data_IF_331231372212
#
_entry.id   IF_331231372212
#
_cell.length_a   1.000
_cell.length_b   1.000
_cell.length_c   1.000
_cell.angle_alpha   90.00
_cell.angle_beta   90.00
_cell.angle_gamma   90.00
#
_symmetry.space_group_name_H-M   'P 1'
#
loop_
_entity.id
_entity.type
_entity.pdbx_description
1 polymer ?
#
# COMPACT_ATOMS: atom_id res chain seq x y z
N UNK A 1 -13.12 2.16 46.18
CA UNK A 1 -11.54 3.17 45.71
C UNK A 1 -12.01 1.83 44.33
N UNK A 2 -11.96 2.51 43.25
CA UNK A 2 -12.21 2.31 41.70
C UNK A 2 -11.22 1.80 41.00
N UNK A 3 -10.39 1.06 41.32
CA UNK A 3 -9.39 1.26 39.92
C UNK A 3 -9.74 1.23 38.79
N UNK A 4 -9.95 2.45 38.17
CA UNK A 4 -9.38 2.51 36.84
C UNK A 4 -8.34 2.32 36.16
N UNK A 5 -8.58 1.03 36.11
CA UNK A 5 -7.45 0.25 35.40
C UNK A 5 -6.58 1.58 34.02
N UNK A 6 -5.51 1.85 34.39
CA UNK A 6 -5.30 2.95 33.35
C UNK A 6 -5.01 1.86 32.09
N UNK A 7 -5.59 2.03 30.96
CA UNK A 7 -5.42 1.31 29.88
C UNK A 7 -4.32 2.10 28.99
N UNK A 8 -3.15 1.09 29.11
CA UNK A 8 -2.14 1.53 28.74
C UNK A 8 -2.04 2.22 27.37
N UNK A 9 -1.39 3.58 27.27
CA UNK A 9 -1.26 3.92 26.10
C UNK A 9 -0.74 3.11 25.35
N UNK A 10 -1.64 2.53 24.09
CA UNK A 10 -0.82 1.82 22.52
C UNK A 10 -0.34 2.78 22.03
N UNK A 11 1.01 2.34 21.89
CA UNK A 11 1.94 3.03 21.03
C UNK A 11 2.27 2.21 19.51
N UNK A 12 1.50 2.93 18.99
CA UNK A 12 1.23 2.67 17.64
C UNK A 12 2.70 2.48 16.59
N UNK A 13 3.96 2.79 17.12
CA UNK A 13 5.31 2.65 16.31
C UNK A 13 5.89 1.50 16.59
N UNK A 14 5.59 0.47 17.98
CA UNK A 14 5.92 -0.75 18.37
C UNK A 14 4.81 -2.08 17.43
N UNK A 15 4.01 -1.76 16.55
CA UNK A 15 3.46 -2.96 15.94
C UNK A 15 4.02 -2.80 14.66
N UNK A 16 4.10 -4.17 13.77
CA UNK A 16 3.33 -5.31 14.12
C UNK A 16 4.13 -5.80 15.46
N UNK A 17 3.58 -7.06 16.15
CA UNK A 17 4.57 -7.69 17.02
C UNK A 17 5.67 -8.28 16.48
N UNK A 18 6.29 -9.61 16.55
CA UNK A 18 7.14 -10.25 16.19
C UNK A 18 6.93 -11.56 15.43
N UNK A 19 5.38 -11.56 15.66
CA UNK A 19 4.45 -12.50 14.64
C UNK A 19 3.61 -12.19 13.66
N UNK A 20 4.14 -10.65 12.83
CA UNK A 20 3.44 -9.85 12.12
C UNK A 20 2.22 -9.40 12.62
N UNK A 21 1.38 -9.69 13.68
CA UNK A 21 0.56 -9.37 14.19
C UNK A 21 -0.10 -7.53 14.17
N UNK A 22 -0.59 -7.16 14.33
CA UNK A 22 -1.43 -5.50 14.63
C UNK A 22 -2.50 -6.24 15.56
N UNK A 23 -2.14 -6.34 16.92
CA UNK A 23 -3.38 -7.19 17.47
C UNK A 23 -3.86 -8.81 16.93
N UNK A 24 -5.28 -8.78 16.34
CA UNK A 24 -5.54 -9.73 15.95
C UNK A 24 -5.44 -9.83 14.45
N UNK A 25 -4.72 -9.30 14.00
CA UNK A 25 -5.15 -8.98 12.59
C UNK A 25 -3.13 -9.16 12.30
N UNK A 26 -3.23 -9.10 10.71
CA UNK A 26 -1.56 -9.27 10.24
C UNK A 26 -1.58 -11.26 10.25
N UNK A 27 -0.61 -11.34 10.37
CA UNK A 27 0.29 -13.01 10.25
C UNK A 27 0.39 -13.20 9.28
N UNK A 28 0.88 -14.35 8.67
CA UNK A 28 1.34 -15.21 7.36
C UNK A 28 -0.01 -16.82 7.08
N UNK A 29 -0.90 -16.41 6.41
CA UNK A 29 -1.67 -16.87 6.16
C UNK A 29 -2.12 -17.63 4.72
N UNK A 30 -0.60 -18.05 4.71
CA UNK A 30 -0.67 -18.67 3.10
C UNK A 30 -0.23 -20.08 2.95
N UNK A 31 0.04 -20.40 1.92
CA UNK A 31 0.40 -21.80 1.28
C UNK A 31 2.02 -22.53 1.96
N UNK A 32 2.35 -23.37 2.58
CA UNK A 32 3.80 -23.85 2.96
C UNK A 32 4.69 -23.77 2.16
N UNK A 33 4.33 -23.64 1.02
CA UNK A 33 5.25 -23.57 -0.78
C UNK A 33 6.21 -21.87 -0.39
N UNK A 34 5.10 -21.22 0.41
CA UNK A 34 5.70 -19.69 0.21
C UNK A 34 6.33 -19.39 1.86
N UNK A 35 6.39 -20.59 2.82
CA UNK A 35 7.12 -19.82 3.95
C UNK A 35 8.21 -19.67 3.90
N UNK A 36 9.29 -20.38 3.41
CA UNK A 36 10.56 -20.07 3.09
C UNK A 36 10.92 -18.86 2.53
N UNK A 37 10.18 -18.49 1.50
CA UNK A 37 10.33 -17.39 0.71
C UNK A 37 9.98 -16.20 1.77
N UNK A 38 8.76 -16.02 2.26
CA UNK A 38 8.55 -15.12 3.23
C UNK A 38 9.69 -14.90 4.55
N UNK A 39 10.27 -16.26 4.76
CA UNK A 39 11.12 -16.38 5.92
C UNK A 39 12.62 -15.46 5.43
N UNK A 40 12.90 -15.72 4.00
CA UNK A 40 13.89 -14.98 3.51
C UNK A 40 13.69 -13.89 3.58
N UNK A 41 12.38 -12.96 2.86
CA UNK A 41 12.05 -11.58 3.40
C UNK A 41 11.95 -10.97 4.22
N UNK A 42 11.23 -11.76 5.39
CA UNK A 42 11.75 -11.05 6.82
C UNK A 42 12.91 -10.88 7.29
N UNK A 43 14.07 -11.98 6.90
CA UNK A 43 14.94 -11.63 7.45
C UNK A 43 15.87 -10.54 6.48
N UNK A 44 16.00 -10.71 5.35
CA UNK A 44 16.39 -9.30 4.89
C UNK A 44 15.88 -8.09 4.90
N UNK A 45 14.27 -8.08 5.22
CA UNK A 45 13.79 -6.69 5.79
C UNK A 45 14.08 -6.66 7.14
N UNK A 46 14.05 -7.15 8.35
CA UNK A 46 14.80 -7.12 9.61
C UNK A 46 16.32 -6.25 9.41
N UNK A 47 17.33 -6.95 8.71
CA UNK A 47 18.11 -6.13 8.42
C UNK A 47 18.73 -5.09 7.94
N UNK A 48 17.80 -5.09 6.90
CA UNK A 48 18.11 -4.33 6.25
C UNK A 48 17.10 -2.85 6.74
N UNK A 49 16.21 -2.52 7.41
CA UNK A 49 15.32 -1.82 8.12
C UNK A 49 16.07 -0.70 9.03
N UNK A 50 17.20 -1.45 9.31
CA UNK A 50 18.21 -0.34 10.51
C UNK A 50 19.29 -0.51 9.51
N UNK A 51 19.75 -1.04 8.64
CA UNK A 51 21.00 -0.78 7.50
C UNK A 51 21.52 0.34 7.15
N UNK A 52 22.26 1.84 7.74
CA UNK A 52 22.69 3.00 7.08
C UNK A 52 23.14 2.87 5.37
N UNK A 53 23.52 2.21 5.11
CA UNK A 53 23.87 2.06 4.07
C UNK A 53 22.46 1.72 3.41
N UNK A 54 21.53 0.87 3.33
CA UNK A 54 20.22 0.75 2.74
C UNK A 54 19.46 1.64 3.04
N UNK A 55 19.02 2.62 4.36
CA UNK A 55 18.61 4.24 3.73
C UNK A 55 18.96 5.07 3.42
N UNK A 56 20.64 5.47 3.34
CA UNK A 56 21.24 6.39 2.87
C UNK A 56 20.97 6.04 1.13
N UNK A 57 21.38 4.63 0.75
CA UNK A 57 20.59 4.84 -0.61
C UNK A 57 19.21 4.97 -0.96
N UNK A 58 18.57 4.58 -0.17
CA UNK A 58 16.95 4.97 -0.28
C UNK A 58 16.78 6.14 0.00
N UNK A 59 17.07 6.94 0.83
CA UNK A 59 17.12 8.21 1.47
C UNK A 59 17.88 9.27 -0.49
N UNK A 60 18.91 8.67 -0.58
CA UNK A 60 19.34 9.18 -2.00
C UNK A 60 18.29 9.13 -3.30
N UNK A 61 17.72 7.62 -3.10
CA UNK A 61 16.82 7.34 -4.48
C UNK A 61 15.52 8.64 -4.20
N UNK A 62 14.95 8.77 -3.16
CA UNK A 62 13.86 9.32 -2.72
C UNK A 62 13.90 10.50 -3.26
N UNK A 63 15.28 10.73 -2.76
CA UNK A 63 15.55 12.92 -2.86
C UNK A 63 15.38 12.85 -4.71
N UNK A 64 16.21 12.39 -5.36
CA UNK A 64 16.99 12.05 -6.51
C UNK A 64 16.53 11.21 -7.41
N UNK A 65 15.92 10.49 -6.89
CA UNK A 65 15.03 10.04 -8.37
C UNK A 65 13.44 10.30 -8.49
N UNK A 66 12.89 9.99 -6.84
CA UNK A 66 11.39 9.82 -6.97
C UNK A 66 11.01 11.75 -7.09
N UNK A 67 11.95 12.91 -6.09
CA UNK A 67 11.94 14.09 -6.55
C UNK A 67 11.44 14.41 -5.05
N UNK A 68 11.60 14.12 -3.89
CA UNK A 68 11.02 14.08 -2.54
C UNK A 68 11.74 15.27 -2.23
N UNK A 69 11.55 16.04 -0.98
CA UNK A 69 10.28 15.77 -0.33
C UNK A 69 8.92 16.40 -0.83
N UNK A 70 7.36 16.50 -1.37
CA UNK A 70 6.40 16.71 -2.13
C UNK A 70 5.92 18.34 -0.96
N UNK A 71 5.59 18.83 -1.77
CA UNK A 71 5.00 20.11 -1.34
C UNK A 71 3.79 20.03 -0.63
N UNK A 72 3.70 20.52 0.75
CA UNK A 72 2.18 20.73 1.33
C UNK A 72 1.66 22.55 0.67
N UNK A 73 0.87 21.89 0.07
CA UNK A 73 -0.18 23.01 -0.65
C UNK A 73 -1.28 23.47 -0.11
N UNK A 74 -1.32 24.76 0.55
CA UNK A 74 -2.25 25.45 1.15
C UNK A 74 -3.74 25.43 0.14
N UNK A 75 -4.76 24.65 -0.08
CA UNK A 75 -5.48 25.34 -1.18
C UNK A 75 -6.60 26.14 -0.61
N UNK A 76 -6.59 27.48 -0.61
CA UNK A 76 -6.95 28.60 -0.18
C UNK A 76 -8.68 29.00 -0.69
N UNK A 77 -8.63 28.81 -2.07
CA UNK A 77 -9.63 28.24 -2.95
C UNK A 77 -10.83 27.45 -2.05
N UNK A 78 -10.22 26.53 -1.66
CA UNK A 78 -11.35 25.18 -1.20
C UNK A 78 -11.33 25.81 0.30
N UNK A 79 -10.83 26.10 1.05
CA UNK A 79 -10.90 26.46 2.55
C UNK A 79 -12.15 27.47 2.29
N UNK A 80 -11.77 28.89 1.33
CA UNK A 80 -13.06 29.84 1.51
C UNK A 80 -14.36 28.78 0.76
N UNK A 81 -14.46 28.31 -0.15
CA UNK A 81 -15.55 27.39 -0.45
C UNK A 81 -16.12 26.41 0.55
N UNK A 82 -15.61 25.78 1.42
CA UNK A 82 -16.12 24.60 1.84
C UNK A 82 -16.21 25.02 3.65
N UNK A 83 -16.74 26.70 4.01
CA UNK A 83 -16.99 27.13 5.05
C UNK A 83 -16.03 27.29 6.50
N UNK A 84 -14.74 27.45 5.37
CA UNK A 84 -13.23 28.45 6.20
C UNK A 84 -12.88 27.59 6.72
N UNK A 85 -12.50 26.04 6.56
CA UNK A 85 -11.49 25.14 7.19
C UNK A 85 -10.04 25.36 6.22
N UNK A 86 -8.77 25.24 6.75
CA UNK A 86 -7.64 25.39 6.13
C UNK A 86 -7.47 24.14 5.52
N UNK A 87 -7.60 24.15 4.25
CA UNK A 87 -7.52 22.83 3.55
C UNK A 87 -6.29 22.96 3.04
N UNK A 88 -5.42 21.62 3.35
CA UNK A 88 -3.31 21.31 2.89
C UNK A 88 -3.65 20.09 1.92
N UNK A 89 -3.41 19.88 0.96
CA UNK A 89 -3.16 18.75 -0.11
C UNK A 89 -1.63 18.68 0.27
N UNK A 90 -1.24 17.12 0.84
CA UNK A 90 -0.07 16.49 0.41
C UNK A 90 0.42 15.64 -0.83
N UNK A 91 1.20 16.38 -1.87
CA UNK A 91 1.25 16.53 -3.05
C UNK A 91 2.20 15.22 -3.02
N UNK A 92 1.59 14.08 -2.88
CA UNK A 92 1.98 12.72 -3.82
C UNK A 92 2.05 12.43 -5.21
N UNK A 93 1.19 13.18 -5.44
CA UNK A 93 0.70 13.27 -7.55
C UNK A 93 1.78 14.15 -8.12
N UNK A 94 3.15 14.97 -7.41
CA UNK A 94 3.90 15.10 -7.92
C UNK A 94 4.97 14.38 -7.64
N UNK A 95 5.04 13.26 -7.32
CA UNK A 95 6.23 12.40 -7.50
C UNK A 95 6.63 11.94 -8.65
N UNK A 96 7.99 11.34 -8.78
CA UNK A 96 8.21 10.52 -10.40
C UNK A 96 7.04 9.70 -10.29
N UNK A 97 6.10 9.19 -11.45
CA UNK A 97 5.72 8.21 -11.88
C UNK A 97 4.27 8.57 -11.60
N UNK A 98 4.02 9.66 -10.84
CA UNK A 98 2.67 10.03 -10.64
C UNK A 98 2.00 9.62 -9.31
N UNK A 99 2.07 9.21 -8.42
CA UNK A 99 1.78 8.59 -7.11
C UNK A 99 2.60 8.01 -6.44
N UNK A 100 1.74 8.33 -5.03
CA UNK A 100 2.88 7.49 -3.94
C UNK A 100 3.54 5.98 -3.96
N UNK A 101 2.99 5.57 -4.67
CA UNK A 101 3.03 3.99 -4.89
C UNK A 101 4.68 3.88 -4.85
N UNK A 102 5.49 4.85 -5.66
CA UNK A 102 6.72 5.28 -6.14
C UNK A 102 8.15 4.99 -4.84
N UNK A 103 7.25 5.20 -3.69
CA UNK A 103 7.96 5.08 -2.59
C UNK A 103 8.21 3.57 -2.56
N UNK A 104 7.19 2.85 -2.60
CA UNK A 104 7.05 1.37 -1.79
C UNK A 104 7.88 0.84 -2.70
N UNK A 105 7.92 0.93 -4.01
CA UNK A 105 8.45 0.37 -5.16
C UNK A 105 9.60 0.52 -5.07
N UNK A 106 10.19 1.63 -5.09
CA UNK A 106 11.75 1.78 -4.56
C UNK A 106 12.34 1.25 -3.80
N UNK A 107 11.53 1.13 -2.35
CA UNK A 107 12.13 0.43 -1.15
C UNK A 107 11.96 -0.79 -1.54
N UNK A 108 11.17 -1.70 -2.03
CA UNK A 108 11.08 -3.24 -2.54
C UNK A 108 12.00 -3.47 -3.57
N UNK A 109 12.69 -2.75 -4.64
CA UNK A 109 13.29 -2.79 -5.24
C UNK A 109 14.88 -3.04 -5.39
N UNK A 110 15.00 -2.02 -4.03
CA UNK A 110 16.24 -1.90 -3.51
C UNK A 110 16.35 -3.48 -2.77
N UNK A 111 15.44 -3.52 -2.02
CA UNK A 111 15.34 -5.05 -1.11
C UNK A 111 15.80 -6.14 -1.63
N UNK A 112 14.81 -6.32 -2.90
CA UNK A 112 15.09 -7.29 -4.02
C UNK A 112 16.55 -7.61 -4.46
N UNK A 113 17.28 -6.32 -5.10
CA UNK A 113 18.66 -6.26 -5.55
C UNK A 113 19.66 -7.25 -4.54
N UNK A 114 18.96 -6.40 -2.92
CA UNK A 114 20.03 -6.47 -1.91
C UNK A 114 19.90 -8.47 -1.80
N UNK A 115 19.02 -8.91 -2.14
CA UNK A 115 18.08 -10.72 -1.94
C UNK A 115 19.06 -11.16 -2.82
N UNK A 116 19.22 -10.39 -3.98
CA UNK A 116 20.20 -11.35 -4.93
C UNK A 116 18.93 -11.38 -6.21
N UNK A 117 17.57 -11.18 -6.05
CA UNK A 117 17.17 -11.31 -6.79
C UNK A 117 16.99 -10.55 -8.21
N UNK A 118 16.96 -11.43 -9.34
CA UNK A 118 16.99 -10.53 -10.55
C UNK A 118 15.91 -10.40 -11.30
N UNK A 119 14.29 -10.75 -11.03
CA UNK A 119 13.28 -11.05 -11.46
C UNK A 119 11.76 -9.72 -10.30
N UNK A 120 11.15 -9.28 -10.77
CA UNK A 120 10.60 -8.57 -9.90
C UNK A 120 8.77 -8.90 -10.79
N UNK A 121 8.17 -9.36 -10.12
CA UNK A 121 6.51 -9.77 -10.12
C UNK A 121 5.45 -8.60 -9.26
N UNK A 122 4.42 -8.00 -10.07
CA UNK A 122 3.88 -6.74 -8.83
C UNK A 122 1.78 -7.40 -9.91
N UNK A 123 1.36 -7.05 -9.30
CA UNK A 123 -0.18 -7.35 -9.55
C UNK A 123 -0.61 -5.69 -10.26
N UNK A 124 -1.26 -5.39 -10.45
CA UNK A 124 -2.04 -3.78 -10.80
C UNK A 124 -3.92 -4.04 -11.18
N UNK A 125 -4.59 -2.77 -10.37
CA UNK A 125 -5.64 -2.86 -11.29
C UNK A 125 -5.88 -1.14 -11.58
N UNK A 126 -5.59 -0.20 -11.14
CA UNK A 126 -5.75 1.35 -12.06
C UNK A 126 -4.33 1.14 -12.73
N UNK A 127 -3.80 0.61 -12.44
CA UNK A 127 -1.48 0.27 -13.47
C UNK A 127 -1.22 1.30 -12.72
N UNK A 128 -1.23 1.92 -12.07
CA UNK A 128 -0.02 3.15 -11.35
C UNK A 128 0.78 2.30 -10.34
N UNK A 129 0.52 0.94 -9.68
CA UNK A 129 1.23 0.01 -9.22
C UNK A 129 2.65 -0.55 -10.04
N UNK A 130 1.72 -1.26 -11.29
CA UNK A 130 2.56 -1.68 -12.51
C UNK A 130 3.81 -0.63 -13.17
N UNK A 131 2.98 0.66 -13.24
CA UNK A 131 3.97 1.58 -14.08
C UNK A 131 5.20 1.69 -12.68
N UNK A 132 5.41 1.94 -11.69
CA UNK A 132 5.83 2.35 -10.69
C UNK A 132 6.79 0.86 -10.41
N UNK A 133 6.39 -0.54 -10.83
CA UNK A 133 7.08 -1.65 -10.70
C UNK A 133 8.08 -1.58 -11.31
N UNK A 134 7.57 -1.35 -12.90
CA UNK A 134 8.05 -1.40 -14.16
C UNK A 134 8.94 -0.51 -14.31
N UNK A 135 9.06 0.72 -13.59
CA UNK A 135 9.88 2.11 -13.66
C UNK A 135 11.34 1.97 -13.15
N UNK A 136 11.36 1.08 -11.54
CA UNK A 136 11.91 0.43 -10.83
C UNK A 136 12.76 -0.61 -11.33
N UNK A 137 12.43 -1.26 -11.96
CA UNK A 137 12.55 -2.61 -12.46
C UNK A 137 13.67 -1.82 -13.95
N UNK A 138 13.20 -1.11 -15.14
CA UNK A 138 14.01 -0.89 -15.76
C UNK A 138 15.08 -0.14 -15.34
N UNK A 139 14.49 0.74 -14.35
CA UNK A 139 16.39 1.47 -13.42
C UNK A 139 17.37 0.60 -13.03
N UNK A 140 16.97 -0.68 -12.69
CA UNK A 140 17.93 -1.19 -11.58
C UNK A 140 18.10 -2.62 -12.61
N UNK A 141 17.61 -2.44 -13.83
CA UNK A 141 17.86 -3.81 -14.68
C UNK A 141 17.70 -5.01 -14.60
N UNK A 142 16.58 -5.15 -13.89
CA UNK A 142 15.55 -6.28 -13.86
C UNK A 142 14.35 -6.62 -14.37
N UNK A 143 14.15 -8.00 -14.45
CA UNK A 143 13.08 -8.67 -15.59
C UNK A 143 11.73 -8.00 -14.32
N UNK A 144 10.78 -7.70 -14.86
CA UNK A 144 9.32 -6.88 -14.61
C UNK A 144 8.29 -7.99 -15.47
N UNK A 145 7.75 -8.75 -14.75
CA UNK A 145 6.02 -9.32 -15.08
C UNK A 145 4.83 -8.41 -14.12
N UNK A 146 4.25 -7.96 -15.14
CA UNK A 146 2.98 -7.37 -14.47
C UNK A 146 1.82 -7.66 -14.43
N UNK A 147 0.52 -8.72 -13.47
CA UNK A 147 -0.25 -9.15 -13.85
C UNK A 147 -1.08 -8.04 -13.56
N UNK A 148 -2.64 -8.47 -14.56
CA UNK A 148 -3.42 -7.07 -14.13
C UNK A 148 -4.68 -7.72 -14.96
N UNK A 149 -5.70 -7.58 -14.28
CA UNK A 149 -7.20 -8.24 -14.79
C UNK A 149 -7.50 -7.59 -16.21
N UNK A 150 -8.25 -8.62 -16.95
CA UNK A 150 -8.51 -8.26 -18.30
C UNK A 150 -9.43 -7.65 -18.47
N UNK A 151 -10.51 -7.17 -17.30
CA UNK A 151 -11.30 -5.91 -17.84
C UNK A 151 -10.15 -4.39 -17.56
N UNK A 152 -9.26 -4.62 -15.95
CA UNK A 152 -8.43 -3.38 -16.04
C UNK A 152 -7.64 -2.95 -17.27
N UNK A 153 -6.97 -4.16 -18.07
CA UNK A 153 -5.91 -3.65 -18.84
C UNK A 153 -6.87 -2.99 -20.25
N UNK A 154 -8.57 -3.37 -20.20
CA UNK A 154 -8.66 -2.79 -21.45
C UNK A 154 -9.29 -1.20 -20.73
N UNK A 155 -9.74 -0.65 -19.29
CA UNK A 155 -10.04 0.33 -19.15
C UNK A 155 -8.75 1.28 -18.98
N UNK A 156 -7.33 1.01 -18.50
CA UNK A 156 -6.38 1.69 -18.30
C UNK A 156 -5.48 1.23 -19.66
N UNK A 157 -5.77 1.55 -20.54
CA UNK A 157 -5.17 1.04 -21.69
C UNK A 157 -3.35 2.11 -21.86
N UNK A 158 -3.69 3.05 -21.54
CA UNK A 158 -2.09 4.30 -21.04
C UNK A 158 -1.57 3.43 -19.98
N UNK A 159 -1.76 2.84 -19.39
CA UNK A 159 -0.83 2.49 -18.27
C UNK A 159 -0.43 1.25 -18.38
N UNK A 160 -1.29 0.62 -18.98
CA UNK A 160 -0.72 -0.59 -20.23
C UNK A 160 0.27 -0.08 -20.92
N UNK A 161 0.46 0.86 -21.70
CA UNK A 161 1.30 1.06 -23.09
C UNK A 161 2.49 1.65 -22.12
N UNK A 162 2.14 2.03 -20.69
CA UNK A 162 3.51 2.84 -20.27
C UNK A 162 4.39 1.84 -19.57
N UNK A 163 4.13 0.74 -19.17
CA UNK A 163 4.58 -0.45 -18.53
C UNK A 163 5.20 -1.10 -20.24
N UNK A 164 4.84 -1.54 -21.16
CA UNK A 164 5.39 -1.67 -21.84
C UNK A 164 6.54 -0.90 -22.44
N UNK A 165 6.39 0.62 -22.85
CA UNK A 165 7.86 1.33 -23.14
C UNK A 165 8.68 0.99 -21.88
N UNK A 166 8.21 0.57 -20.48
CA UNK A 166 9.21 0.59 -20.02
C UNK A 166 9.95 -0.68 -19.62
N UNK A 167 9.52 -1.66 -20.61
CA UNK A 167 10.17 -3.33 -20.93
C UNK A 167 9.88 -4.11 -19.74
N UNK A 168 9.07 -3.63 -19.16
CA UNK A 168 7.93 -4.80 -18.89
C UNK A 168 7.16 -6.04 -19.59
N UNK A 169 6.38 -6.86 -19.18
CA UNK A 169 5.69 -8.10 -19.55
C UNK A 169 4.26 -7.79 -19.04
N UNK A 170 3.29 -7.44 -19.40
CA UNK A 170 1.82 -6.63 -18.93
C UNK A 170 1.08 -8.46 -19.26
N UNK A 171 1.14 -9.20 -18.15
CA UNK A 171 0.35 -10.83 -18.45
C UNK A 171 -1.34 -10.34 -18.36
N UNK A 172 -1.91 -10.27 -18.78
CA UNK A 172 -3.64 -10.52 -18.48
C UNK A 172 -3.83 -11.49 -17.60
N UNK A 173 -4.93 -11.56 -16.78
CA UNK A 173 -5.25 -12.12 -15.88
C UNK A 173 -6.83 -12.64 -16.30
N UNK A 174 -7.15 -13.76 -17.45
CA UNK A 174 -8.81 -13.80 -17.30
C UNK A 174 -9.39 -14.68 -16.83
N UNK A 175 -8.98 -15.43 -15.60
CA UNK A 175 -10.09 -16.04 -14.71
C UNK A 175 -10.75 -15.61 -13.45
N UNK A 176 -11.93 -16.12 -12.89
CA UNK A 176 -12.39 -15.15 -11.85
C UNK A 176 -13.09 -13.62 -12.57
N UNK A 177 -12.94 -12.65 -11.27
CA UNK A 177 -13.79 -11.59 -12.03
C UNK A 177 -12.64 -10.57 -12.79
N UNK A 178 -11.49 -10.89 -13.17
CA UNK A 178 -11.11 -10.40 -14.06
C UNK A 178 -10.49 -8.70 -13.82
N UNK A 179 -10.40 -8.64 -12.12
CA UNK A 179 -10.23 -7.40 -11.41
C UNK A 179 -8.69 -7.73 -10.72
N UNK A 180 -8.26 -6.87 -9.96
CA UNK A 180 -7.24 -6.37 -8.85
C UNK A 180 -6.95 -8.14 -8.39
N UNK A 181 -8.61 -8.44 -7.42
CA UNK A 181 -8.00 -9.41 -6.61
C UNK A 181 -7.30 -11.23 -7.73
N UNK A 182 -7.93 -11.33 -8.64
CA UNK A 182 -7.31 -12.08 -9.33
C UNK A 182 -6.23 -11.93 -10.17
N UNK A 183 -5.32 -10.75 -10.36
CA UNK A 183 -4.63 -10.71 -10.68
C UNK A 183 -3.15 -11.00 -8.84
N UNK A 184 -3.97 -10.65 -7.90
CA UNK A 184 -2.90 -11.05 -6.53
C UNK A 184 -2.87 -12.54 -6.55
N UNK A 185 -4.21 -13.38 -7.01
CA UNK A 185 -3.99 -14.65 -6.95
C UNK A 185 -2.77 -15.26 -8.12
N UNK A 186 -2.54 -14.84 -8.94
CA UNK A 186 -1.39 -15.12 -10.13
C UNK A 186 -0.59 -14.66 -10.03
N UNK A 187 -0.18 -13.46 -9.49
CA UNK A 187 1.38 -12.64 -8.86
C UNK A 187 1.45 -13.90 -7.82
N UNK A 188 0.71 -14.25 -7.21
CA UNK A 188 1.33 -15.26 -5.70
C UNK A 188 1.66 -16.75 -6.47
N UNK A 189 0.55 -16.95 -7.01
CA UNK A 189 0.95 -18.66 -8.57
C UNK A 189 2.12 -18.35 -9.32
N UNK A 190 2.50 -17.40 -9.59
CA UNK A 190 3.85 -16.97 -10.56
C UNK A 190 5.33 -16.95 -9.23
N UNK A 191 4.74 -16.57 -7.87
CA UNK A 191 6.30 -16.09 -6.82
C UNK A 191 6.34 -17.72 -6.47
N UNK A 192 4.86 -18.55 -6.00
CA UNK A 192 5.27 -20.37 -5.92
C UNK A 192 6.50 -20.76 -6.80
N UNK A 193 6.13 -20.37 -7.95
CA UNK A 193 6.74 -21.37 -9.14
C UNK A 193 7.66 -20.75 -9.37
N UNK A 194 8.57 -19.57 -8.86
CA UNK A 194 9.60 -19.00 -9.15
C UNK A 194 10.38 -18.31 -8.25
N UNK A 195 10.12 -19.14 -6.99
CA UNK A 195 11.14 -18.30 -5.81
C UNK A 195 12.57 -17.67 -5.40
N UNK A 196 12.93 -18.77 -6.27
CA UNK A 196 14.75 -18.72 -6.34
C UNK A 196 15.14 -17.16 -6.61
N UNK A 197 14.55 -16.85 -7.80
CA UNK A 197 15.31 -15.65 -8.26
C UNK A 197 14.15 -14.42 -8.47
N UNK A 198 12.68 -14.51 -7.71
CA UNK A 198 11.77 -13.90 -8.15
C UNK A 198 11.60 -12.97 -7.08
N UNK A 199 11.52 -11.94 -6.86
CA UNK A 199 10.89 -10.80 -5.81
C UNK A 199 9.61 -10.70 -6.48
N UNK A 200 8.38 -10.88 -5.24
CA UNK A 200 7.08 -10.30 -5.19
C UNK A 200 6.97 -8.05 -4.74
N UNK A 201 7.05 -7.92 -5.64
CA UNK A 201 6.49 -6.49 -5.66
C UNK A 201 4.93 -6.29 -5.16
N UNK A 202 4.50 -6.69 -3.57
CA UNK A 202 3.04 -6.17 -3.26
C UNK A 202 2.70 -4.71 -3.22
N UNK A 203 1.96 -4.29 -3.75
CA UNK A 203 1.40 -2.80 -4.59
C UNK A 203 0.85 -1.99 -2.78
N UNK A 204 0.33 -2.92 -2.20
CA UNK A 204 -0.35 -1.98 -0.34
C UNK A 204 -0.04 -2.64 0.61
N UNK A 205 -0.35 -2.08 1.62
CA UNK A 205 -0.11 -2.35 3.15
C UNK A 205 -1.13 -3.86 3.40
N UNK A 206 -1.06 -4.50 2.68
CA UNK A 206 -1.86 -5.80 2.30
C UNK A 206 -0.64 -7.36 2.47
N UNK A 207 -1.63 -8.73 2.10
CA UNK A 207 -0.50 -9.71 2.07
C UNK A 207 -0.19 -10.23 3.52
N UNK A 208 0.70 -11.27 3.48
CA UNK A 208 0.81 -12.07 4.66
C UNK A 208 2.39 -11.34 5.37
N UNK A 209 2.52 -11.29 6.34
CA UNK A 209 3.65 -10.59 7.14
C UNK A 209 5.02 -10.78 6.30
N UNK A 210 6.43 -10.22 5.59
CA UNK A 210 6.43 -9.02 6.67
C UNK A 210 5.98 -7.32 5.69
N UNK A 211 5.25 -8.25 4.49
CA UNK A 211 4.90 -6.74 3.39
C UNK A 211 3.57 -5.81 4.58
N UNK A 212 3.00 -5.58 5.13
CA UNK A 212 1.79 -4.84 5.69
C UNK A 212 2.96 -4.05 6.26
N UNK A 213 3.82 -4.09 6.94
CA UNK A 213 4.96 -3.66 7.99
C UNK A 213 6.23 -2.84 7.07
N UNK A 214 6.73 -3.60 6.12
CA UNK A 214 7.81 -3.37 4.93
C UNK A 214 6.98 -1.85 4.07
N UNK A 215 5.65 -2.68 3.28
CA UNK A 215 5.17 -1.27 2.66
C UNK A 215 4.55 -0.23 3.36
N UNK A 216 4.27 -0.56 5.28
CA UNK A 216 4.20 0.73 5.76
C UNK A 216 5.64 2.04 6.14
N UNK A 217 6.22 1.47 6.21
CA UNK A 217 7.40 1.96 6.34
C UNK A 217 8.37 2.86 5.23
N UNK A 218 8.07 2.14 4.33
CA UNK A 218 8.52 3.03 2.85
C UNK A 218 7.64 3.77 2.06
N UNK A 219 6.14 3.87 2.94
CA UNK A 219 5.11 5.28 2.66
C UNK A 219 5.13 5.62 3.92
N UNK A 220 6.02 5.65 5.14
CA UNK A 220 5.63 6.35 6.35
C UNK A 220 6.51 8.06 5.74
N UNK A 221 7.31 7.69 4.42
CA UNK A 221 7.76 9.28 4.36
C UNK A 221 6.74 10.67 4.48
N UNK A 222 5.63 10.12 3.74
CA UNK A 222 4.59 10.79 3.50
C UNK A 222 4.04 11.74 4.79
N UNK A 223 3.74 10.80 5.63
CA UNK A 223 3.47 11.46 7.11
C UNK A 223 4.49 12.15 7.99
N UNK A 224 5.83 11.89 7.58
CA UNK A 224 6.89 12.63 8.69
C UNK A 224 6.71 13.54 7.83
N UNK A 225 7.23 13.63 6.38
CA UNK A 225 7.08 15.24 5.84
C UNK A 225 6.02 15.99 5.89
N UNK A 226 5.14 15.45 5.85
CA UNK A 226 3.85 16.16 6.02
C UNK A 226 3.94 16.97 7.74
N UNK A 227 3.72 16.06 8.64
CA UNK A 227 4.39 16.87 9.75
C UNK A 227 5.10 17.94 9.95
N UNK A 228 6.38 17.71 9.48
CA UNK A 228 8.12 18.27 9.46
C UNK A 228 7.11 19.74 8.76
N UNK A 229 6.26 19.75 7.70
CA UNK A 229 6.29 20.47 6.92
C UNK A 229 5.02 21.96 7.54
N UNK A 230 3.99 20.60 8.52
CA UNK A 230 2.88 21.84 8.98
C UNK A 230 3.48 22.42 10.23
N UNK A 231 4.32 21.65 11.20
CA UNK A 231 5.70 22.41 12.35
C UNK A 231 6.01 23.75 11.52
N UNK A 232 7.06 23.39 10.45
CA UNK A 232 7.80 24.61 10.23
C UNK A 232 6.67 25.56 9.33
N UNK A 233 6.09 25.45 8.75
CA UNK A 233 5.26 26.44 8.06
C UNK A 233 3.97 27.12 8.63
N UNK A 234 3.24 26.60 9.58
CA UNK A 234 2.39 26.77 10.68
C UNK A 234 2.09 26.63 11.81
N UNK A 235 3.70 26.18 12.58
CA UNK A 235 3.49 25.92 14.11
C UNK A 235 2.75 25.28 15.00
N UNK A 236 1.46 24.67 14.14
CA UNK A 236 1.29 23.54 14.88
C UNK A 236 1.13 22.32 14.14
N UNK A 237 0.30 20.74 14.58
CA UNK A 237 -0.50 19.76 13.75
C UNK A 237 -1.62 20.08 13.38
N UNK A 238 -2.00 19.46 12.73
CA UNK A 238 -3.64 19.40 11.77
C UNK A 238 -4.24 19.05 12.24
N UNK A 239 -5.83 19.57 12.70
CA UNK A 239 -6.74 19.17 13.48
C UNK A 239 -7.70 17.71 12.69
N UNK A 240 -7.37 17.60 11.79
CA UNK A 240 -7.41 15.95 10.71
C UNK A 240 -6.87 15.87 9.47
N UNK A 241 -6.70 14.49 9.61
CA UNK A 241 -5.65 13.95 9.00
C UNK A 241 -7.20 12.88 7.25
N UNK A 242 -7.13 13.26 6.05
CA UNK A 242 -8.12 12.66 5.79
C UNK A 242 -7.28 11.63 4.49
N UNK A 243 -7.48 10.14 3.68
CA UNK A 243 -6.35 9.66 3.16
C UNK A 243 -7.81 8.85 2.35
N UNK A 244 -7.56 8.49 1.22
CA UNK A 244 -8.32 7.09 0.45
C UNK A 244 -7.94 5.96 0.91
N UNK A 245 -8.70 5.00 1.21
CA UNK A 245 -8.60 3.40 1.49
C UNK A 245 -8.72 2.65 0.58
N UNK A 246 -8.33 2.23 0.00
CA UNK A 246 -7.97 0.60 -0.54
C UNK A 246 -7.15 -0.46 -0.28
N UNK A 247 -6.83 -0.68 -0.44
CA UNK A 247 -5.74 -1.50 0.44
C UNK A 247 -4.94 -0.90 1.75
N UNK A 248 -5.02 0.75 1.85
CA UNK A 248 -4.87 1.46 3.03
C UNK A 248 -2.94 1.82 2.41
N UNK A 249 -2.36 1.90 1.99
CA UNK A 249 -0.76 2.45 1.99
C UNK A 249 -0.59 3.57 2.18
N UNK A 250 -1.61 4.26 1.06
CA UNK A 250 -1.03 6.23 0.94
C UNK A 250 -1.74 6.79 2.76
N UNK A 251 -3.08 5.68 2.96
CA UNK A 251 -3.60 6.51 4.13
C UNK A 251 -2.32 5.97 5.69
N UNK A 252 -2.38 4.90 5.71
CA UNK A 252 -1.25 4.86 6.94
C UNK A 252 0.17 5.00 6.52
N UNK A 253 0.92 5.67 5.24
CA UNK A 253 1.96 6.25 5.18
C UNK A 253 1.33 7.75 6.00
N UNK A 254 0.50 8.70 5.73
CA UNK A 254 0.04 9.48 5.78
C UNK A 254 0.07 9.57 7.24
N UNK A 255 -0.57 8.54 8.03
CA UNK A 255 -1.35 8.35 9.67
C UNK A 255 -0.54 8.31 10.68
N UNK A 256 0.99 7.11 9.92
CA UNK A 256 1.48 6.68 10.46
C UNK A 256 2.37 7.66 11.84
N UNK A 257 2.93 9.18 11.20
CA UNK A 257 3.80 10.14 11.82
C UNK A 257 2.95 10.15 13.14
N UNK A 258 1.20 10.29 12.86
CA UNK A 258 0.45 11.16 13.90
C UNK A 258 -0.18 9.82 15.22
N UNK A 259 -0.01 8.41 14.58
CA UNK A 259 -0.91 7.89 15.66
C UNK A 259 -0.88 8.03 16.94
N UNK A 260 -0.10 8.59 17.69
CA UNK A 260 0.76 8.77 18.87
C UNK A 260 -0.07 9.90 19.64
N UNK A 261 -0.60 11.21 18.23
CA UNK A 261 -1.11 12.42 18.82
C UNK A 261 -2.42 12.32 18.53
N UNK A 262 -3.08 12.12 20.33
CA UNK A 262 -4.24 12.20 20.65
C UNK A 262 -5.10 13.29 20.17
N UNK A 263 -4.54 14.33 19.66
CA UNK A 263 -5.48 15.56 19.35
C UNK A 263 -5.67 15.42 17.72
N UNK A 264 -4.79 14.82 16.92
CA UNK A 264 -5.45 14.80 15.51
C UNK A 264 -6.28 13.51 15.21
N UNK A 265 -7.46 13.99 14.71
CA UNK A 265 -8.56 13.04 13.68
C UNK A 265 -7.75 12.21 12.97
N UNK A 266 -8.26 11.32 12.51
CA UNK A 266 -7.85 10.69 11.21
C UNK A 266 -9.21 10.04 10.53
N UNK A 267 -9.23 10.35 9.85
CA UNK A 267 -10.26 10.37 8.94
C UNK A 267 -9.72 8.89 7.44
N UNK A 268 -9.97 7.36 7.57
CA UNK A 268 -9.75 6.87 6.31
C UNK A 268 -10.92 6.70 5.21
N UNK A 269 -11.38 7.21 4.04
CA UNK A 269 -12.35 7.05 2.99
C UNK A 269 -12.18 5.75 2.14
N UNK A 270 -13.16 4.95 2.29
CA UNK A 270 -13.56 3.91 1.17
C UNK A 270 -13.77 4.08 -0.35
N UNK A 271 -14.20 3.53 -0.92
CA UNK A 271 -15.49 3.56 -1.58
C UNK A 271 -16.69 3.02 -1.29
N UNK A 272 -17.90 4.07 -1.36
CA UNK A 272 -19.13 3.57 -1.39
C UNK A 272 -19.63 2.75 -2.93
N UNK A 273 -19.35 2.91 -4.07
CA UNK A 273 -19.66 2.40 -5.10
C UNK A 273 -21.23 3.25 -5.48
N UNK A 274 -22.37 2.69 -5.96
CA UNK A 274 -23.08 2.99 -5.93
C UNK A 274 -24.58 3.22 -4.75
N UNK A 275 -23.56 3.08 -3.65
CA UNK A 275 -24.30 3.36 -2.34
C UNK A 275 -23.90 1.92 -1.41
N UNK A 276 -23.74 1.75 -0.26
CA UNK A 276 -23.64 1.17 0.43
C UNK A 276 -24.55 -0.67 0.60
N UNK A 277 -25.80 0.34 0.61
CA UNK A 277 -27.07 -0.56 0.74
C UNK A 277 -27.47 -1.58 -0.54
N UNK A 278 -26.79 -0.77 -1.58
CA UNK A 278 -26.83 -1.70 -2.96
C UNK A 278 -25.74 -2.94 -3.04
N UNK A 279 -25.05 -3.02 -2.20
CA UNK A 279 -23.77 -3.82 -2.32
C UNK A 279 -23.20 -4.09 -3.43
N UNK A 280 -23.12 -2.80 -4.06
CA UNK A 280 -22.37 -2.37 -5.59
C UNK A 280 -21.06 -1.46 -4.95
N UNK A 281 -20.41 -1.15 -4.08
CA UNK A 281 -18.89 -1.11 -3.32
C UNK A 281 -18.51 -1.32 -2.77
N UNK A 282 -16.95 -1.02 -2.41
CA UNK A 282 -15.90 -1.52 -1.87
C UNK A 282 -15.66 -0.62 -0.10
N UNK A 283 -16.53 -0.39 0.63
CA UNK A 283 -16.31 -0.11 1.94
C UNK A 283 -15.93 -1.20 2.83
N UNK A 284 -14.64 -1.75 2.95
CA UNK A 284 -14.78 -3.07 3.35
C UNK A 284 -14.73 -2.93 5.01
N UNK A 285 -14.20 -1.61 5.38
CA UNK A 285 -14.37 -1.45 6.70
C UNK A 285 -15.84 -0.82 7.54
N UNK A 286 -16.46 -0.37 6.43
CA UNK A 286 -17.92 -0.25 6.39
C UNK A 286 -18.91 -0.84 6.63
N UNK A 287 -18.70 -1.88 5.82
CA UNK A 287 -19.72 -3.41 5.82
C UNK A 287 -19.15 -4.73 5.56
N UNK A 288 -17.36 -4.21 5.66
CA UNK A 288 -17.26 -6.16 5.59
C UNK A 288 -17.07 -6.45 7.08
N UNK A 289 -16.23 -7.44 7.51
CA UNK A 289 -16.43 -8.76 8.51
C UNK A 289 -14.56 -9.57 8.65
N UNK A 290 -14.34 -9.55 10.11
CA UNK A 290 -12.77 -10.33 9.77
C UNK A 290 -12.72 -11.54 9.15
N UNK A 291 -11.57 -11.56 8.51
CA UNK A 291 -11.26 -13.15 8.30
C UNK A 291 -10.23 -12.85 7.53
N UNK A 292 -9.83 -14.22 6.70
CA UNK A 292 -8.69 -14.20 5.88
C UNK A 292 -8.98 -13.68 4.39
N UNK A 293 -7.96 -13.31 4.02
CA UNK A 293 -7.55 -13.18 2.67
C UNK A 293 -6.16 -12.23 2.00
N UNK A 294 -5.80 -12.98 1.12
CA UNK A 294 -4.32 -12.92 0.26
C UNK A 294 -3.08 -13.25 1.71
N UNK A 295 -3.32 -13.62 2.35
CA UNK A 295 -1.96 -14.02 3.21
C UNK A 295 -2.31 -13.30 4.61
N UNK A 296 -3.12 -12.66 4.60
CA UNK A 296 -3.34 -12.04 5.90
C UNK A 296 -4.67 -11.93 6.77
N UNK A 297 -4.81 -11.75 7.81
CA UNK A 297 -6.08 -11.73 8.66
C UNK A 297 -6.27 -10.28 8.35
N UNK A 298 -7.58 -10.05 8.20
CA UNK A 298 -8.19 -8.72 7.94
C UNK A 298 -9.91 -8.22 7.74
N UNK A 299 -10.12 -7.62 7.99
CA UNK A 299 -11.65 -6.58 7.33
C UNK A 299 -11.61 -7.51 5.86
N UNK A 300 -12.68 -7.80 5.38
CA UNK A 300 -12.96 -8.14 4.01
C UNK A 300 -14.61 -8.59 3.92
N UNK A 301 -15.37 -8.36 2.49
CA UNK A 301 -16.02 -8.27 2.00
C UNK A 301 -16.37 -9.72 1.29
N UNK A 302 -17.29 -10.39 2.45
CA UNK A 302 -17.83 -11.59 2.02
C UNK A 302 -18.97 -12.35 1.88
N UNK A 303 -19.70 -12.96 1.53
CA UNK A 303 -21.09 -13.91 1.92
C UNK A 303 -21.29 -14.29 2.82
N UNK A 304 -22.08 -14.93 3.60
CA UNK A 304 -22.85 -15.85 4.25
C UNK A 304 -21.35 -16.66 4.96
N UNK A 305 -21.38 -17.56 3.70
CA UNK A 305 -20.32 -18.55 3.62
C UNK A 305 -19.21 -18.78 3.44
N UNK A 306 -18.52 -17.17 3.86
CA UNK A 306 -16.88 -16.71 3.84
C UNK A 306 -16.75 -16.68 2.02
N UNK A 307 -17.29 -15.98 1.18
CA UNK A 307 -16.90 -16.29 -0.32
C UNK A 307 -16.88 -14.86 -0.16
N UNK A 308 -15.91 -14.42 -1.17
CA UNK A 308 -15.51 -13.07 -1.70
C UNK A 308 -16.59 -12.66 -2.63
N UNK A 309 -17.31 -11.29 -2.36
CA UNK A 309 -17.70 -10.87 -3.12
C UNK A 309 -17.44 -9.47 -3.76
N UNK A 310 -18.28 -9.84 -4.97
CA UNK A 310 -17.64 -8.51 -6.09
C UNK A 310 -17.43 -7.50 -5.72
N UNK A 311 -16.33 -6.77 -6.31
CA UNK A 311 -16.86 -5.07 -5.21
C UNK A 311 -17.15 -4.07 -6.13
N UNK A 312 -17.20 -3.07 -6.41
CA UNK A 312 -17.61 -1.98 -7.64
C UNK A 312 -17.26 -0.70 -7.03
N UNK A 313 -16.10 0.12 -7.78
CA UNK A 313 -16.03 1.57 -7.32
C UNK A 313 -15.77 1.89 -9.07
N UNK A 314 -15.67 3.50 -8.79
CA UNK A 314 -15.19 4.05 -10.67
C UNK A 314 -13.79 4.01 -10.56
N UNK A 315 -13.26 4.29 -9.42
CA UNK A 315 -11.56 4.18 -9.03
C UNK A 315 -11.40 2.48 -8.97
N UNK A 316 -10.49 2.29 -9.92
CA UNK A 316 -9.74 0.72 -10.03
C UNK A 316 -9.13 0.80 -9.06
N UNK A 317 -8.21 1.92 -8.20
CA UNK A 317 -7.21 1.74 -7.16
C UNK A 317 -8.06 1.85 -6.03
N UNK A 318 -9.03 1.81 -5.70
CA UNK A 318 -10.26 1.46 -4.52
C UNK A 318 -11.06 0.07 -4.29
N UNK A 319 -10.99 -0.44 -5.74
CA UNK A 319 -11.91 -1.58 -6.22
C UNK A 319 -11.20 -2.88 -5.40
N UNK A 320 -11.47 -3.19 -4.31
CA UNK A 320 -10.64 -4.19 -3.37
C UNK A 320 -11.64 -4.65 -2.40
N UNK A 321 -12.32 -5.67 -2.31
CA UNK A 321 -12.58 -6.40 -1.25
C UNK A 321 -12.09 -6.67 0.14
N UNK A 322 -10.57 -6.15 0.40
CA UNK A 322 -9.88 -6.30 1.09
C UNK A 322 -9.74 -5.13 1.72
N UNK A 323 -8.97 -4.91 3.06
CA UNK A 323 -7.93 -3.65 3.01
C UNK A 323 -6.79 -4.43 4.26
N UNK A 324 -6.01 -3.62 4.69
CA UNK A 324 -5.06 -3.70 5.44
C UNK A 324 -5.26 -4.20 6.96
N UNK A 325 -4.44 -4.56 7.54
CA UNK A 325 -4.33 -5.41 9.06
C UNK A 325 -4.42 -4.31 9.42
#
# INVERSE_FOLDING_TARGET
MTVKALRKKVDYSQFPDRAGHFGRYGGRFVAETLMEALHELDEAWQTYRTDPEFLAELDLDLARYVGRPTPLYHAERWSRQLGGAQIYLKREDLNHTGAHKINNTVGQALLAKRMGKTRLIAETGAGQHGVASATVAARLGMECVVYMGAEDIQRQALNVYRMRLLGATVQPVTSGSRTLKDALNEAMRDWVTNVDHTFYMIGTVAGPHPYPWMVREFQAVIGREAREQMLADYGCLPDALVACVGGGSNAIGLFHAFLNDSEVAIYGVEAAGLGIDTGRHAATLCAGRPGVLHGNRTYLLNDANGQIIETHSVSAGLDYPGVGP
#
